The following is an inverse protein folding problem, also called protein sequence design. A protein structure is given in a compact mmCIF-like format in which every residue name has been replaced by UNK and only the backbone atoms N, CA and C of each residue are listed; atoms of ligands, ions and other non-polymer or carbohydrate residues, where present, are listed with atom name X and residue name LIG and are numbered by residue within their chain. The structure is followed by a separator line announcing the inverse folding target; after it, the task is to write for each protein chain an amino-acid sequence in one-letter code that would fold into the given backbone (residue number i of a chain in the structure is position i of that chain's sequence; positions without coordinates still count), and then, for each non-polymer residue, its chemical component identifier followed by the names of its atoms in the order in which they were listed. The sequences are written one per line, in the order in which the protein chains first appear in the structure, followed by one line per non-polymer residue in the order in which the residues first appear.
data_IF_964384591409
#
_entry.id   IF_964384591409
#
_cell.length_a   1.000
_cell.length_b   1.000
_cell.length_c   1.000
_cell.angle_alpha   90.00
_cell.angle_beta   90.00
_cell.angle_gamma   90.00
#
_symmetry.space_group_name_H-M   'P 1'
#
loop_
_entity.id
_entity.type
_entity.pdbx_description
1 polymer ?
#
# COMPACT_ATOMS: atom_id res chain seq x y z
N UNK A 1 -15.10 0.00 -3.36
CA UNK A 1 -15.09 -0.53 -2.66
C UNK A 1 -14.09 0.07 -1.52
N UNK A 2 -12.83 -0.20 -2.21
CA UNK A 2 -11.12 0.70 -1.32
C UNK A 2 -10.93 1.71 -1.24
N UNK A 3 -12.04 2.66 -1.88
CA UNK A 3 -12.32 4.40 -1.52
C UNK A 3 -12.69 4.30 -0.28
N UNK A 4 -14.11 3.66 -0.23
CA UNK A 4 -15.11 4.07 0.81
C UNK A 4 -14.63 3.34 2.18
N UNK A 5 -13.57 2.41 1.75
CA UNK A 5 -12.70 1.62 3.25
C UNK A 5 -11.97 2.34 3.48
N UNK A 6 -11.11 3.73 2.59
CA UNK A 6 -10.04 4.66 3.27
C UNK A 6 -10.75 5.72 3.03
N UNK A 7 -12.02 5.81 3.46
CA UNK A 7 -12.87 7.20 3.80
C UNK A 7 -12.61 8.35 2.36
N UNK A 8 -12.20 7.85 0.87
CA UNK A 8 -12.44 8.90 -0.26
C UNK A 8 -13.24 8.51 -0.85
N UNK A 9 -14.59 7.99 -0.62
CA UNK A 9 -15.80 8.36 -1.10
C UNK A 9 -16.43 7.47 0.13
N UNK A 10 -17.78 7.86 0.17
CA UNK A 10 -18.70 8.21 1.19
C UNK A 10 -19.21 6.51 0.31
N UNK A 11 -19.44 5.57 1.79
CA UNK A 11 -20.27 4.49 1.75
C UNK A 11 -21.66 4.85 1.34
N UNK A 12 -22.00 3.63 1.24
CA UNK A 12 -23.44 3.25 0.75
C UNK A 12 -24.51 4.08 2.26
N UNK A 13 -25.41 4.07 2.09
CA UNK A 13 -26.28 4.26 3.30
C UNK A 13 -26.53 3.11 4.12
N UNK A 14 -26.32 2.57 5.19
CA UNK A 14 -26.33 1.73 5.97
C UNK A 14 -24.68 0.44 5.85
N UNK A 15 -24.28 0.86 5.13
CA UNK A 15 -22.84 0.41 5.00
C UNK A 15 -22.22 0.52 6.39
N UNK A 16 -21.73 -0.05 7.16
CA UNK A 16 -20.32 0.04 8.33
C UNK A 16 -18.92 -0.84 7.57
N UNK A 17 -18.08 0.12 7.89
CA UNK A 17 -16.57 -0.54 7.80
C UNK A 17 -15.90 -0.62 9.33
N UNK A 18 -15.54 -1.60 9.93
CA UNK A 18 -14.86 -2.20 10.84
C UNK A 18 -14.02 -3.16 11.17
N UNK A 19 -12.87 -2.98 12.21
CA UNK A 19 -12.28 -3.75 12.48
C UNK A 19 -12.00 -4.36 13.76
N UNK A 20 -12.02 -5.48 14.13
CA UNK A 20 -12.11 -6.34 14.85
C UNK A 20 -13.25 -5.70 15.80
N UNK A 21 -14.60 -5.40 15.30
CA UNK A 21 -15.76 -4.95 15.69
C UNK A 21 -15.73 -3.61 15.91
N UNK A 22 -15.18 -2.88 15.66
CA UNK A 22 -14.61 -1.13 15.94
C UNK A 22 -14.72 -0.86 14.99
N UNK A 23 -15.87 0.07 14.50
CA UNK A 23 -15.49 0.52 13.60
C UNK A 23 -14.37 1.74 12.75
N UNK A 24 -14.02 1.65 12.00
CA UNK A 24 -12.60 2.27 11.51
C UNK A 24 -12.85 3.54 11.11
N UNK A 25 -11.51 4.33 11.95
CA UNK A 25 -11.38 5.61 11.61
C UNK A 25 -10.92 6.13 10.98
N UNK A 26 -11.32 7.73 10.57
CA UNK A 26 -10.44 8.23 9.58
C UNK A 26 -8.91 8.10 9.37
N UNK A 27 -7.84 7.68 8.23
CA UNK A 27 -6.66 7.69 8.43
C UNK A 27 -6.26 5.84 9.21
N UNK A 28 -7.12 5.77 9.80
CA UNK A 28 -6.24 3.74 9.64
C UNK A 28 -6.41 2.75 8.25
N UNK A 29 -7.08 3.21 7.60
CA UNK A 29 -7.18 2.92 6.32
C UNK A 29 -6.08 3.80 5.31
N UNK A 30 -5.23 3.28 4.33
CA UNK A 30 -4.85 3.74 3.37
C UNK A 30 -4.85 2.96 2.46
N UNK A 31 -4.92 3.71 1.14
CA UNK A 31 -5.34 3.04 -0.37
C UNK A 31 -3.95 3.27 -1.38
N UNK A 32 -3.13 2.55 -1.79
CA UNK A 32 -1.99 2.95 -2.60
C UNK A 32 -2.65 2.29 -3.69
N UNK A 33 -2.40 3.86 -4.52
CA UNK A 33 -3.64 3.60 -5.91
C UNK A 33 -2.38 2.67 -7.13
N UNK A 34 -3.13 2.41 -8.13
CA UNK A 34 -2.72 1.83 -9.29
C UNK A 34 -1.58 2.95 -9.75
N UNK A 35 -1.83 4.24 -10.22
CA UNK A 35 -0.94 5.12 -10.48
C UNK A 35 -0.61 6.30 -9.07
N UNK A 36 0.67 5.60 -9.08
CA UNK A 36 1.08 5.79 -7.15
C UNK A 36 2.11 7.26 -7.58
N UNK A 37 1.72 8.08 -9.01
CA UNK A 37 2.69 8.95 -9.16
C UNK A 37 1.84 10.31 -8.24
N UNK A 38 0.20 9.88 -8.43
CA UNK A 38 -0.93 10.46 -7.87
C UNK A 38 -0.79 11.03 -6.27
N UNK A 39 0.45 10.17 -5.51
CA UNK A 39 0.15 10.22 -4.22
C UNK A 39 1.43 10.54 -3.67
N UNK A 40 2.74 11.15 -4.63
CA UNK A 40 3.80 11.46 -4.27
C UNK A 40 3.73 12.66 -4.81
N UNK A 41 3.72 13.97 -3.76
CA UNK A 41 3.81 15.33 -3.58
C UNK A 41 4.76 15.90 -3.08
N UNK A 42 5.60 15.26 -1.82
CA UNK A 42 7.12 15.62 -1.30
C UNK A 42 8.46 16.24 -2.24
N UNK A 43 8.89 17.36 -2.40
CA UNK A 43 10.26 17.85 -3.14
C UNK A 43 11.24 16.45 -2.91
N UNK A 44 11.17 15.49 -1.91
CA UNK A 44 12.44 14.62 -1.50
C UNK A 44 11.75 13.21 -1.16
N UNK A 45 12.06 12.22 -1.08
CA UNK A 45 11.58 10.53 -1.05
C UNK A 45 11.87 10.96 0.71
N UNK A 46 12.73 11.60 1.35
CA UNK A 46 13.11 11.68 3.27
C UNK A 46 11.67 12.48 3.34
N UNK A 47 10.69 13.29 2.30
CA UNK A 47 10.31 14.44 3.19
C UNK A 47 8.52 13.21 2.71
N UNK A 48 8.21 12.12 2.08
CA UNK A 48 7.36 11.78 1.65
C UNK A 48 7.44 10.68 2.82
N UNK A 49 8.15 9.71 3.59
CA UNK A 49 8.68 8.52 4.67
C UNK A 49 9.72 8.97 5.33
N UNK A 50 9.44 8.63 6.55
CA UNK A 50 10.96 8.23 7.43
C UNK A 50 11.51 7.50 7.35
N UNK A 51 12.72 7.95 7.41
CA UNK A 51 13.83 7.02 7.54
C UNK A 51 13.86 5.63 7.88
N UNK A 52 13.63 5.20 9.18
CA UNK A 52 13.29 3.86 9.17
C UNK A 52 12.45 3.05 8.63
N UNK A 53 11.30 3.57 7.75
CA UNK A 53 10.38 3.24 6.86
C UNK A 53 11.38 2.66 5.08
N UNK A 54 12.06 3.58 4.77
CA UNK A 54 12.84 4.01 3.71
C UNK A 54 14.18 2.63 3.61
N UNK A 55 14.87 2.65 5.14
CA UNK A 55 15.43 1.67 5.24
C UNK A 55 14.65 -0.12 5.45
N UNK A 56 13.53 0.26 5.82
CA UNK A 56 13.23 -1.07 5.54
C UNK A 56 12.64 -1.65 4.15
N UNK A 57 12.50 -0.62 3.51
CA UNK A 57 11.98 -0.97 1.86
C UNK A 57 13.13 -0.42 0.85
N UNK A 58 14.50 -0.48 1.69
CA UNK A 58 15.42 -0.31 0.37
C UNK A 58 15.61 0.93 -0.49
N UNK A 59 15.24 2.44 -0.03
CA UNK A 59 14.64 3.61 -0.43
C UNK A 59 15.80 4.81 0.51
N UNK A 60 16.87 4.20 1.36
CA UNK A 60 17.28 5.40 2.05
C UNK A 60 18.55 5.90 1.23
N UNK A 61 19.03 5.12 0.51
CA UNK A 61 19.77 5.51 -0.50
C UNK A 61 19.44 6.76 -1.37
N UNK A 62 18.39 6.44 -1.76
CA UNK A 62 17.43 7.49 -2.26
C UNK A 62 16.86 8.73 -2.08
N UNK A 63 17.24 9.00 -0.43
CA UNK A 63 16.39 9.84 0.42
C UNK A 63 16.06 11.62 0.27
N UNK A 64 17.57 12.00 -0.74
CA UNK A 64 17.62 13.20 -0.83
C UNK A 64 17.31 13.18 -2.65
N UNK A 65 16.37 12.20 -2.89
CA UNK A 65 16.04 12.52 -4.70
C UNK A 65 14.56 13.19 -5.00
N UNK A 66 14.61 13.56 -5.56
CA UNK A 66 12.82 13.68 -6.34
C UNK A 66 12.10 12.47 -6.20
N UNK A 67 11.06 12.20 -5.70
CA UNK A 67 10.00 11.00 -6.08
C UNK A 67 9.77 10.83 -7.37
N UNK A 68 9.62 11.85 -7.79
CA UNK A 68 8.87 11.38 -9.07
C UNK A 68 10.01 10.99 -10.49
N UNK A 69 11.20 10.87 -9.68
CA UNK A 69 12.66 10.47 -10.68
C UNK A 69 12.90 8.62 -10.34
N UNK A 70 11.77 8.10 -9.37
CA UNK A 70 12.26 6.78 -9.09
C UNK A 70 11.66 6.01 -10.18
N UNK A 71 12.24 5.02 -10.07
CA UNK A 71 11.43 3.76 -10.81
C UNK A 71 9.88 3.33 -10.60
N UNK A 72 9.28 2.72 -11.48
CA UNK A 72 8.15 2.40 -10.82
C UNK A 72 7.68 1.97 -9.59
N UNK A 73 8.59 0.70 -9.19
CA UNK A 73 8.93 -0.42 -7.85
C UNK A 73 9.41 0.16 -6.63
N UNK A 74 10.08 1.17 -7.16
CA UNK A 74 10.68 1.92 -6.27
C UNK A 74 9.76 2.86 -5.86
N UNK A 75 8.74 3.93 -6.27
CA UNK A 75 7.30 4.84 -6.51
C UNK A 75 6.62 3.80 -5.45
N UNK A 76 6.30 2.46 -5.81
CA UNK A 76 5.18 1.73 -4.89
C UNK A 76 6.21 1.72 -3.96
N UNK A 77 6.71 1.01 -3.78
CA UNK A 77 7.60 0.84 -2.17
C UNK A 77 7.63 2.38 -1.33
N UNK A 78 7.85 3.20 -1.94
CA UNK A 78 7.87 4.73 -1.32
C UNK A 78 6.18 4.97 -0.55
N UNK A 79 5.12 4.78 -2.07
CA UNK A 79 4.35 4.90 -0.84
C UNK A 79 3.52 3.95 0.08
N UNK A 80 4.34 2.55 0.29
CA UNK A 80 4.12 1.75 1.11
C UNK A 80 4.93 2.39 2.23
N UNK A 81 5.86 2.76 2.30
CA UNK A 81 6.84 3.41 3.26
C UNK A 81 5.96 4.72 4.00
N UNK A 82 5.08 5.77 3.02
CA UNK A 82 4.56 6.37 3.58
C UNK A 82 3.34 5.48 4.21
N UNK A 83 2.45 4.78 3.88
CA UNK A 83 1.40 4.36 4.84
C UNK A 83 1.90 3.76 5.69
N UNK A 84 2.78 2.86 5.96
CA UNK A 84 3.81 2.17 7.34
C UNK A 84 4.02 3.39 8.22
N UNK A 85 4.49 4.92 7.86
CA UNK A 85 4.45 5.61 9.10
C UNK A 85 3.38 6.38 9.24
N UNK A 86 2.55 6.83 8.60
CA UNK A 86 1.02 7.24 9.10
C UNK A 86 0.47 5.91 9.64
N UNK A 87 1.31 5.03 10.15
CA UNK A 87 0.59 4.25 11.20
C UNK A 87 -0.87 2.99 10.53
N UNK A 88 -0.57 3.42 9.28
CA UNK A 88 -1.77 2.67 8.48
C UNK A 88 -2.32 1.28 9.05
N UNK A 89 -3.46 0.78 9.82
CA UNK A 89 -3.67 -0.54 10.41
C UNK A 89 -4.54 -1.61 9.18
N UNK A 90 -4.95 -0.69 7.93
CA UNK A 90 -5.53 -1.45 6.86
C UNK A 90 -4.67 -0.59 5.52
N UNK A 91 -4.06 -1.61 4.60
CA UNK A 91 -3.24 -1.37 3.22
C UNK A 91 -4.55 -1.93 2.52
N UNK A 92 -4.77 -1.01 1.77
CA UNK A 92 -5.34 -1.76 0.50
C UNK A 92 -4.29 -1.40 -1.01
N UNK A 93 -4.45 -2.54 -1.81
CA UNK A 93 -3.08 -2.11 -2.83
C UNK A 93 -4.32 -2.37 -4.03
N UNK A 94 -4.07 -1.42 -4.79
CA UNK A 94 -5.37 -1.20 -6.27
C UNK A 94 -4.10 -1.70 -7.09
N UNK A 95 -4.14 -2.92 -8.16
CA UNK A 95 -3.66 -3.16 -9.23
C UNK A 95 -2.04 -3.08 -8.91
N UNK A 96 -1.34 -3.59 -7.40
CA UNK A 96 0.03 -3.43 -7.68
C UNK A 96 1.18 -3.87 -8.47
N UNK A 97 0.37 -4.00 -9.11
CA UNK A 97 1.46 -5.16 -10.41
C UNK A 97 1.73 -4.65 -11.79
N UNK A 98 0.96 -3.93 -11.69
CA UNK A 98 0.90 -2.65 -13.11
C UNK A 98 2.20 -2.13 -12.94
N UNK A 99 3.07 -2.16 -14.66
CA UNK A 99 4.01 -1.63 -14.44
C UNK A 99 5.56 -1.89 -13.82
N UNK A 100 6.02 -3.11 -13.03
CA UNK A 100 6.52 -3.51 -11.83
C UNK A 100 7.11 -4.57 -12.61
N UNK A 101 8.36 -4.73 -12.18
CA UNK A 101 9.24 -6.32 -13.12
C UNK A 101 9.02 -7.30 -11.96
N UNK A 102 8.93 -8.78 -12.10
CA UNK A 102 8.99 -9.68 -11.25
C UNK A 102 10.06 -9.89 -10.14
N UNK A 103 11.07 -9.20 -10.25
CA UNK A 103 11.64 -9.06 -8.98
C UNK A 103 11.30 -7.78 -7.57
N UNK A 104 10.83 -6.94 -8.39
CA UNK A 104 9.93 -6.16 -7.66
C UNK A 104 9.20 -6.35 -6.77
N UNK A 105 7.95 -7.25 -7.36
CA UNK A 105 6.78 -8.01 -7.12
C UNK A 105 7.03 -9.15 -6.00
N UNK A 106 8.08 -9.63 -5.98
CA UNK A 106 8.70 -10.37 -5.23
C UNK A 106 8.94 -9.86 -3.87
N UNK A 107 9.82 -8.63 -4.23
CA UNK A 107 9.95 -7.72 -2.89
C UNK A 107 8.42 -7.43 -1.88
N UNK A 108 7.84 -6.40 -3.04
CA UNK A 108 7.03 -6.08 -2.24
C UNK A 108 5.59 -7.45 -1.59
N UNK A 109 5.37 -8.27 -2.60
CA UNK A 109 4.87 -9.31 -2.01
C UNK A 109 5.16 -9.91 -0.38
N UNK A 110 6.66 -10.15 -0.10
CA UNK A 110 7.18 -10.50 0.89
C UNK A 110 6.74 -9.03 1.83
N UNK A 111 6.97 -8.09 1.70
CA UNK A 111 6.92 -7.04 2.65
C UNK A 111 5.49 -6.62 3.14
N UNK A 112 4.55 -7.16 2.27
CA UNK A 112 3.09 -7.15 2.86
C UNK A 112 2.69 -8.31 3.54
N UNK A 113 3.29 -9.50 3.56
CA UNK A 113 3.23 -10.48 4.19
C UNK A 113 3.75 -10.35 5.60
N UNK A 114 4.91 -9.43 6.13
CA UNK A 114 5.94 -9.10 6.77
C UNK A 114 4.62 -8.03 7.30
N UNK A 115 4.21 -7.08 6.67
CA UNK A 115 2.87 -6.11 7.38
C UNK A 115 1.90 -6.83 7.93
N UNK A 116 1.56 -8.05 7.42
CA UNK A 116 0.23 -9.00 7.76
C UNK A 116 0.64 -9.35 9.11
N UNK A 117 1.80 -10.14 9.23
CA UNK A 117 2.29 -10.43 10.40
C UNK A 117 2.84 -9.71 11.77
N UNK A 118 2.57 -8.40 11.48
CA UNK A 118 2.84 -6.95 12.24
C UNK A 118 1.28 -6.72 12.81
N UNK A 119 0.45 -7.76 12.74
CA UNK A 119 -0.91 -7.11 12.37
C UNK A 119 -2.00 -6.25 11.92
N UNK A 120 -1.27 -5.75 10.83
CA UNK A 120 -1.87 -4.74 9.95
C UNK A 120 -2.95 -5.89 8.49
N UNK A 121 -3.95 -5.31 8.55
CA UNK A 121 -4.92 -5.89 7.27
C UNK A 121 -4.41 -5.92 6.58
N UNK A 122 -3.92 -6.34 5.50
CA UNK A 122 -3.83 -6.33 3.87
C UNK A 122 -4.88 -6.41 2.87
N UNK A 123 -4.80 -5.87 2.16
CA UNK A 123 -5.90 -6.42 1.34
C UNK A 123 -5.69 -5.78 -0.40
N UNK A 124 -5.58 -6.60 -1.30
CA UNK A 124 -4.45 -6.43 -2.57
C UNK A 124 -5.98 -6.57 -3.63
N UNK A 125 -6.22 -5.93 -4.52
CA UNK A 125 -6.60 -6.23 -5.57
C UNK A 125 -6.35 -6.06 -6.68
N UNK A 126 -5.97 -7.29 -7.41
CA UNK A 126 -5.22 -7.45 -8.45
C UNK A 126 -6.15 -8.84 -9.29
N UNK A 127 -6.04 -8.79 -10.88
CA UNK A 127 -6.29 -9.83 -11.50
C UNK A 127 -4.50 -10.74 -11.84
N UNK A 128 -3.60 -10.33 -11.22
CA UNK A 128 -2.52 -11.43 -11.19
C UNK A 128 -2.27 -12.36 -10.37
N UNK A 129 -3.02 -13.66 -10.14
CA UNK A 129 -3.01 -14.62 -9.86
C UNK A 129 -1.87 -15.16 -9.06
N UNK A 130 -0.82 -14.88 -9.97
CA UNK A 130 0.77 -15.72 -9.50
C UNK A 130 1.25 -14.61 -8.10
N UNK A 131 0.92 -13.70 -8.10
CA UNK A 131 1.31 -12.71 -7.23
C UNK A 131 0.60 -12.58 -6.12
N UNK A 132 -0.84 -12.65 -6.43
CA UNK A 132 -2.31 -13.05 -5.16
C UNK A 132 -1.54 -14.22 -4.32
N UNK A 133 -1.23 -15.34 -4.87
CA UNK A 133 -0.67 -16.81 -4.43
C UNK A 133 0.94 -16.53 -3.54
N UNK A 134 1.50 -15.17 -3.89
CA UNK A 134 2.76 -15.01 -3.32
C UNK A 134 2.32 -14.30 -2.19
N UNK A 135 1.51 -12.90 -1.98
CA UNK A 135 1.25 -12.60 -1.30
C UNK A 135 -0.28 -12.23 -0.04
N UNK A 136 -1.07 -13.37 -0.57
CA UNK A 136 -2.18 -13.97 0.55
C UNK A 136 -2.71 -14.31 0.97
N UNK A 137 -3.23 -15.08 2.23
CA UNK A 137 -3.70 -16.15 2.73
C UNK A 137 -4.69 -16.34 2.60
N UNK A 138 -6.15 -15.36 1.92
CA UNK A 138 -7.09 -15.90 1.29
C UNK A 138 -7.39 -14.96 -0.11
N UNK A 139 -8.08 -15.48 -1.00
CA UNK A 139 -8.67 -15.41 -2.25
C UNK A 139 -10.10 -15.11 -1.73
N UNK A 140 -10.74 -13.55 -2.60
CA UNK A 140 -12.41 -13.65 -3.30
C UNK A 140 -12.43 -13.28 -4.31
N UNK A 141 -13.08 -13.51 -4.79
CA UNK A 141 -13.55 -13.41 -6.13
C UNK A 141 -14.78 -12.88 -6.16
N UNK A 142 -14.87 -11.62 -7.21
CA UNK A 142 -15.69 -11.11 -7.32
C UNK A 142 -16.48 -10.99 -7.96
N UNK A 143 -17.57 -11.57 -8.54
CA UNK A 143 -18.74 -11.48 -9.94
C UNK A 143 -18.82 -9.98 -10.38
#
# INVERSE_FOLDING_TARGET
LARAVCGLQRALRGVRIALDGKELAAGQAFLVMQDVHRQLFAESVSREAGLPQLKRLDLADLADRHPLSLSGGQKQRLVIATAIDQDARVLILDEPTSGVDHRHLVAIAAELRDLAREGRVVIVISHDIEFLNECTDHVIEIE
#
